data_IF_365204318729
#
_entry.id   IF_365204318729
#
_cell.length_a   1.000
_cell.length_b   1.000
_cell.length_c   1.000
_cell.angle_alpha   90.00
_cell.angle_beta   90.00
_cell.angle_gamma   90.00
#
_symmetry.space_group_name_H-M   'P 1'
#
loop_
_entity.id
_entity.type
_entity.pdbx_description
1 polymer ?
#
# COMPACT_ATOMS: atom_id res chain seq x y z
N UNK A 1 30.66 28.18 85.51
CA UNK A 1 29.05 27.85 85.74
C UNK A 1 28.80 28.46 84.17
N UNK A 2 29.12 29.29 83.61
CA UNK A 2 28.93 29.49 81.92
C UNK A 2 30.07 28.45 80.87
N UNK A 3 31.05 28.42 81.48
CA UNK A 3 31.75 27.01 80.55
C UNK A 3 31.58 25.92 80.96
N UNK A 4 30.71 25.13 81.82
CA UNK A 4 30.08 23.78 81.52
C UNK A 4 28.85 23.74 81.11
N UNK A 5 27.85 25.09 80.99
CA UNK A 5 26.67 25.31 80.12
C UNK A 5 27.36 25.47 78.81
N UNK A 6 28.64 26.03 77.95
CA UNK A 6 28.86 25.83 77.08
C UNK A 6 29.15 24.66 76.28
N UNK A 7 29.82 23.60 77.34
CA UNK A 7 29.96 22.23 77.84
C UNK A 7 29.24 21.49 77.16
N UNK A 8 28.19 21.33 78.02
CA UNK A 8 26.77 20.60 77.66
C UNK A 8 25.85 20.53 76.67
N UNK A 9 26.20 22.36 76.18
CA UNK A 9 25.30 22.60 74.77
C UNK A 9 26.54 21.82 73.44
N UNK A 10 27.61 22.12 73.51
CA UNK A 10 28.46 21.25 72.37
C UNK A 10 27.96 19.66 72.68
N UNK A 11 28.02 19.15 74.16
CA UNK A 11 27.78 17.56 74.20
C UNK A 11 26.71 17.36 73.37
N UNK A 12 25.68 17.90 73.88
CA UNK A 12 23.95 17.76 73.19
C UNK A 12 24.15 17.66 71.79
N UNK A 13 24.46 18.74 70.77
CA UNK A 13 24.65 18.76 69.42
C UNK A 13 25.67 18.04 68.80
N UNK A 14 26.45 17.14 69.42
CA UNK A 14 27.29 16.20 68.94
C UNK A 14 26.32 15.08 69.15
N UNK A 15 25.81 14.91 70.55
CA UNK A 15 24.68 13.65 70.52
C UNK A 15 23.76 13.16 69.34
N UNK A 16 22.75 14.44 69.39
CA UNK A 16 21.93 14.59 68.35
C UNK A 16 22.38 14.92 66.84
N UNK A 17 23.66 14.99 66.06
CA UNK A 17 24.24 14.81 65.09
C UNK A 17 24.62 13.23 65.06
N UNK A 18 24.95 12.39 66.17
CA UNK A 18 24.92 11.32 66.09
C UNK A 18 23.60 10.20 65.87
N UNK A 19 22.97 10.95 66.42
CA UNK A 19 21.19 10.10 66.03
C UNK A 19 21.13 10.39 64.80
N UNK A 20 20.66 11.70 64.12
CA UNK A 20 20.56 11.75 62.87
C UNK A 20 21.50 11.12 62.01
N UNK A 21 22.92 11.06 61.87
CA UNK A 21 23.84 9.94 61.30
C UNK A 21 23.41 8.55 61.17
N UNK A 22 23.05 8.36 62.35
CA UNK A 22 22.45 6.62 62.90
C UNK A 22 21.47 6.49 62.49
N UNK A 23 20.28 7.34 62.04
CA UNK A 23 18.89 6.86 61.75
C UNK A 23 18.95 7.21 59.82
N UNK A 24 19.64 7.86 59.34
CA UNK A 24 20.45 8.08 57.94
C UNK A 24 20.85 6.79 57.86
N UNK A 25 21.93 6.19 58.23
CA UNK A 25 22.49 4.73 58.26
C UNK A 25 21.78 3.50 57.94
N UNK A 26 20.95 3.38 59.17
CA UNK A 26 19.67 2.59 59.35
C UNK A 26 18.46 2.51 58.04
N UNK A 27 17.92 3.60 57.86
CA UNK A 27 17.62 3.93 56.38
C UNK A 27 17.79 3.56 55.29
N UNK A 28 19.51 4.00 55.53
CA UNK A 28 20.31 3.20 54.03
C UNK A 28 20.53 2.00 54.26
N UNK A 29 20.64 1.02 54.93
CA UNK A 29 21.04 -0.34 55.65
C UNK A 29 19.37 -0.73 55.05
N UNK A 30 18.50 -0.10 55.27
CA UNK A 30 17.13 -1.01 55.32
C UNK A 30 16.77 -1.04 53.72
N UNK A 31 16.72 -0.08 52.85
CA UNK A 31 17.00 0.33 51.72
C UNK A 31 18.31 -1.10 50.52
N UNK A 32 19.46 -1.31 51.14
CA UNK A 32 20.50 -2.38 50.47
C UNK A 32 19.57 -3.06 50.82
N UNK A 33 19.14 -3.56 52.26
CA UNK A 33 18.43 -4.84 51.81
C UNK A 33 17.44 -5.35 51.10
N UNK A 34 16.37 -4.84 50.95
CA UNK A 34 15.46 -5.08 50.03
C UNK A 34 15.58 -4.53 48.96
N UNK A 35 17.30 -3.96 48.17
CA UNK A 35 17.52 -4.10 47.00
C UNK A 35 18.56 -5.40 46.96
N UNK A 36 18.66 -6.04 47.98
CA UNK A 36 19.52 -7.30 48.05
C UNK A 36 18.26 -8.97 47.83
N UNK A 37 17.09 -8.30 48.30
CA UNK A 37 16.40 -9.20 47.99
C UNK A 37 16.23 -9.25 46.71
N UNK A 38 15.85 -8.62 45.67
CA UNK A 38 15.97 -8.52 44.49
C UNK A 38 16.99 -8.87 43.70
N UNK A 39 17.98 -9.17 44.24
CA UNK A 39 19.44 -9.70 43.81
C UNK A 39 19.64 -11.02 43.22
N UNK A 40 20.16 -11.32 41.53
CA UNK A 40 20.06 -12.74 41.54
C UNK A 40 20.92 -13.18 42.32
N UNK A 41 21.13 -14.63 41.46
CA UNK A 41 22.15 -15.39 42.44
C UNK A 41 23.39 -15.19 42.21
N UNK A 42 23.92 -14.94 41.15
CA UNK A 42 24.96 -14.31 41.08
C UNK A 42 25.37 -13.12 41.99
N UNK A 43 24.93 -12.04 41.84
CA UNK A 43 24.77 -10.89 42.39
C UNK A 43 25.05 -11.02 44.36
N UNK A 44 24.34 -12.07 44.37
CA UNK A 44 23.63 -12.72 46.10
C UNK A 44 25.21 -13.43 46.43
N UNK A 45 25.80 -13.66 45.40
CA UNK A 45 27.10 -14.61 45.84
C UNK A 45 27.95 -13.76 45.66
N UNK A 46 28.52 -12.52 44.93
CA UNK A 46 29.33 -11.40 44.93
C UNK A 46 29.26 -10.54 46.28
N UNK A 47 28.26 -10.36 46.29
CA UNK A 47 27.70 -9.56 47.55
C UNK A 47 28.13 -10.19 49.08
N UNK A 48 27.81 -11.95 49.16
CA UNK A 48 28.42 -12.43 50.05
C UNK A 48 29.74 -12.85 50.06
N UNK A 49 30.80 -12.59 49.45
CA UNK A 49 32.40 -12.61 49.50
C UNK A 49 32.91 -11.01 50.05
N UNK A 50 32.03 -10.39 49.41
CA UNK A 50 32.92 -8.77 49.82
C UNK A 50 32.14 -8.23 50.73
N UNK A 51 31.21 -8.79 51.96
CA UNK A 51 30.55 -8.69 53.18
C UNK A 51 31.58 -9.09 53.85
N UNK A 52 32.36 -10.30 53.58
CA UNK A 52 33.03 -10.72 55.01
C UNK A 52 33.71 -9.99 55.97
N UNK A 53 33.86 -8.42 54.94
CA UNK A 53 34.75 -7.62 55.88
C UNK A 53 33.77 -6.93 57.43
N UNK A 54 32.78 -6.59 57.21
CA UNK A 54 31.69 -6.23 58.07
C UNK A 54 31.20 -7.46 58.89
N UNK A 55 32.03 -8.66 58.57
CA UNK A 55 31.25 -9.41 60.52
C UNK A 55 31.51 -9.51 61.21
N UNK A 56 32.56 -8.73 61.77
CA UNK A 56 32.60 -8.16 63.00
C UNK A 56 30.84 -7.38 63.70
N UNK A 57 30.48 -6.25 63.04
CA UNK A 57 29.74 -5.85 63.06
C UNK A 57 28.20 -6.47 63.61
N UNK A 58 28.23 -7.85 62.83
CA UNK A 58 26.82 -8.97 63.37
C UNK A 58 26.60 -9.12 64.65
N UNK A 59 28.12 -9.14 65.29
CA UNK A 59 27.94 -8.86 67.11
C UNK A 59 27.89 -8.50 67.52
N UNK A 60 28.34 -6.93 67.26
CA UNK A 60 28.74 -5.89 68.02
C UNK A 60 28.51 -4.42 66.97
N UNK A 61 27.64 -3.66 68.07
CA UNK A 61 27.04 -2.33 66.91
C UNK A 61 28.15 -1.29 66.34
N UNK A 62 28.12 -0.75 65.32
CA UNK A 62 28.92 0.20 65.04
C UNK A 62 29.03 1.63 65.96
N UNK A 63 30.49 1.35 66.41
CA UNK A 63 30.65 2.96 67.42
C UNK A 63 30.40 4.22 66.85
N UNK A 64 29.24 5.49 67.28
CA UNK A 64 28.84 5.96 66.59
C UNK A 64 30.27 7.29 65.89
N UNK A 65 31.08 7.04 66.54
CA UNK A 65 32.29 7.87 65.83
C UNK A 65 32.67 6.94 64.77
N UNK A 66 32.54 5.75 64.38
CA UNK A 66 32.88 5.02 63.14
C UNK A 66 31.89 4.96 62.17
N UNK A 67 30.38 5.90 62.48
CA UNK A 67 29.65 5.62 61.58
C UNK A 67 29.49 5.73 60.39
N UNK A 68 30.12 7.26 59.78
CA UNK A 68 30.27 7.29 58.89
C UNK A 68 31.65 6.51 57.53
N UNK A 69 32.91 6.10 58.52
CA UNK A 69 33.75 5.17 57.90
C UNK A 69 32.46 3.96 57.18
N UNK A 70 32.45 3.60 58.35
CA UNK A 70 31.47 2.32 58.14
C UNK A 70 30.63 2.10 56.88
N UNK A 71 29.83 2.96 57.46
CA UNK A 71 28.83 3.10 56.06
C UNK A 71 29.27 3.99 54.79
N UNK A 72 30.45 4.59 54.48
CA UNK A 72 31.03 5.06 53.60
C UNK A 72 31.56 3.68 52.64
N UNK A 73 32.12 2.49 53.78
CA UNK A 73 33.05 1.28 53.50
C UNK A 73 31.86 0.36 52.65
N UNK A 74 30.79 0.14 53.39
CA UNK A 74 29.73 -0.53 52.91
C UNK A 74 29.12 -0.04 51.88
N UNK A 75 29.14 1.55 51.61
CA UNK A 75 28.62 1.54 49.86
C UNK A 75 29.60 1.47 49.08
N UNK A 76 31.02 1.48 49.38
CA UNK A 76 31.36 0.70 47.77
C UNK A 76 31.67 -1.02 47.99
N UNK A 77 31.35 -1.16 49.08
CA UNK A 77 30.98 -3.22 48.87
C UNK A 77 29.54 -3.19 48.29
N UNK A 78 28.67 -2.40 48.85
CA UNK A 78 27.32 -2.73 48.10
C UNK A 78 27.26 -2.52 46.73
N UNK A 79 28.12 -1.75 46.02
CA UNK A 79 28.39 -1.13 44.59
C UNK A 79 29.07 -2.72 43.62
N UNK A 80 29.99 -2.96 43.88
CA UNK A 80 30.45 -3.91 43.36
C UNK A 80 29.73 -5.24 43.09
N UNK A 81 28.74 -5.82 43.75
CA UNK A 81 27.78 -6.56 43.19
C UNK A 81 27.27 -6.31 41.81
N UNK A 82 26.72 -5.48 41.67
CA UNK A 82 26.00 -4.41 40.95
C UNK A 82 26.52 -4.53 39.64
N UNK A 83 27.64 -3.60 40.10
CA UNK A 83 28.78 -3.78 38.66
C UNK A 83 29.10 -5.20 38.06
N UNK A 84 29.50 -5.92 38.74
CA UNK A 84 29.28 -7.54 38.22
C UNK A 84 27.99 -7.86 37.78
N UNK A 85 27.04 -7.39 38.26
CA UNK A 85 25.69 -7.68 37.61
C UNK A 85 25.55 -7.65 36.29
N UNK A 86 25.62 -6.11 36.13
CA UNK A 86 25.64 -5.23 35.06
C UNK A 86 26.79 -6.29 33.90
N UNK A 87 27.79 -6.50 34.32
CA UNK A 87 28.74 -6.75 33.46
C UNK A 87 28.19 -8.53 32.89
N UNK A 88 27.90 -9.05 33.61
CA UNK A 88 26.90 -10.35 33.54
C UNK A 88 25.72 -10.12 32.37
N UNK A 89 24.90 -8.94 32.73
CA UNK A 89 23.72 -8.88 31.80
C UNK A 89 24.27 -8.07 30.25
N UNK A 90 25.56 -7.17 30.30
CA UNK A 90 25.95 -7.40 28.56
C UNK A 90 26.84 -8.44 28.13
N UNK A 91 27.15 -9.35 29.27
CA UNK A 91 27.41 -10.19 28.60
C UNK A 91 26.74 -11.41 28.30
N UNK A 92 25.63 -11.61 28.82
CA UNK A 92 24.36 -12.12 28.33
C UNK A 92 23.49 -11.35 27.00
N UNK A 93 23.24 -10.18 26.93
CA UNK A 93 23.22 -9.54 25.34
C UNK A 93 24.16 -9.97 24.44
N UNK A 94 25.27 -9.76 24.71
CA UNK A 94 26.16 -10.33 23.77
C UNK A 94 26.52 -11.63 23.18
N UNK A 95 26.21 -12.48 24.26
CA UNK A 95 25.77 -14.15 24.25
C UNK A 95 24.17 -14.11 23.26
N UNK A 96 23.30 -13.62 23.33
CA UNK A 96 22.13 -13.33 23.26
C UNK A 96 21.77 -13.10 21.65
N UNK A 97 22.78 -11.77 21.31
CA UNK A 97 22.75 -11.24 19.62
C UNK A 97 24.09 -11.57 18.85
N UNK A 98 24.81 -12.66 19.75
CA UNK A 98 26.09 -13.36 19.45
C UNK A 98 26.97 -12.36 18.25
N UNK A 99 27.39 -11.31 19.20
CA UNK A 99 27.87 -10.15 19.26
C UNK A 99 29.61 -10.78 19.99
N UNK A 100 30.76 -10.43 19.58
CA UNK A 100 31.83 -10.99 19.46
C UNK A 100 32.58 -8.98 19.77
N UNK A 101 32.77 -8.50 21.03
CA UNK A 101 33.33 -7.72 21.67
C UNK A 101 34.80 -8.00 22.09
N UNK A 102 35.40 -7.24 21.71
CA UNK A 102 37.18 -7.21 22.12
C UNK A 102 37.31 -6.97 23.49
N UNK A 103 38.01 -7.13 23.77
CA UNK A 103 38.58 -7.39 25.32
C UNK A 103 38.89 -5.54 25.67
N UNK A 104 39.56 -5.07 24.84
CA UNK A 104 39.24 -3.45 24.63
C UNK A 104 38.11 -2.83 25.22
N UNK A 105 37.15 -3.28 24.45
CA UNK A 105 35.57 -2.97 24.42
C UNK A 105 35.02 -3.41 26.46
N UNK A 106 34.89 -4.10 26.33
CA UNK A 106 34.56 -4.98 27.80
C UNK A 106 35.43 -4.11 28.64
N UNK A 107 36.98 -4.21 28.53
CA UNK A 107 37.20 -3.00 30.04
C UNK A 107 37.15 -1.61 29.44
N UNK A 108 36.34 -0.83 28.41
CA UNK A 108 36.03 0.39 28.84
C UNK A 108 34.51 0.24 29.15
N UNK A 109 34.27 -0.73 29.39
CA UNK A 109 32.49 -1.12 29.85
C UNK A 109 33.18 -0.62 31.38
N UNK A 110 33.92 -1.94 31.63
CA UNK A 110 34.36 -2.08 33.05
C UNK A 110 34.88 -0.36 33.87
N UNK A 111 35.74 -0.06 33.38
CA UNK A 111 35.82 1.65 33.68
C UNK A 111 34.73 2.00 33.95
N UNK A 112 33.89 2.75 33.22
CA UNK A 112 33.04 3.41 33.16
C UNK A 112 32.27 3.04 33.54
N UNK A 113 31.48 1.84 33.94
CA UNK A 113 30.89 1.59 35.11
C UNK A 113 31.18 1.52 36.62
N UNK A 114 33.11 1.50 36.63
CA UNK A 114 33.81 1.86 37.61
C UNK A 114 33.67 3.54 38.26
N UNK A 115 33.03 3.88 37.31
CA UNK A 115 33.15 5.85 37.94
C UNK A 115 31.56 5.86 38.07
N UNK A 116 30.56 5.09 37.96
CA UNK A 116 29.05 5.62 38.49
C UNK A 116 28.94 5.52 39.37
N UNK A 117 27.51 6.22 40.09
CA UNK A 117 27.12 6.17 41.33
C UNK A 117 26.20 4.69 41.85
N UNK A 118 26.18 4.73 42.91
CA UNK A 118 25.25 3.39 43.19
C UNK A 118 23.94 3.25 42.44
N UNK A 119 23.38 4.58 42.62
CA UNK A 119 21.96 4.62 42.00
C UNK A 119 22.19 4.50 40.33
N UNK A 120 23.51 5.15 40.09
CA UNK A 120 22.87 4.95 38.29
C UNK A 120 23.63 3.26 37.99
N UNK A 121 23.89 2.95 38.74
CA UNK A 121 24.35 1.28 38.71
C UNK A 121 22.83 0.57 38.65
N UNK A 122 22.20 1.13 39.72
CA UNK A 122 20.44 0.06 40.24
C UNK A 122 19.96 0.84 38.40
N UNK A 123 19.74 1.49 38.55
CA UNK A 123 18.97 2.24 37.43
C UNK A 123 19.38 1.58 35.73
N UNK A 124 20.69 1.26 35.59
CA UNK A 124 21.23 0.56 34.67
C UNK A 124 20.72 -0.64 34.50
N UNK A 125 20.85 -1.43 35.78
CA UNK A 125 20.74 -3.13 36.02
C UNK A 125 19.05 -3.44 35.47
N UNK A 126 18.03 -2.35 36.16
CA UNK A 126 17.12 -2.73 35.97
C UNK A 126 16.40 -2.39 34.45
N UNK A 127 17.11 -1.56 33.68
CA UNK A 127 16.96 -1.20 32.34
C UNK A 127 17.64 -2.42 30.94
N UNK A 128 18.62 -3.19 31.77
CA UNK A 128 19.25 -4.12 30.86
C UNK A 128 18.07 -5.80 31.12
N UNK A 129 18.00 -5.74 32.43
CA UNK A 129 16.64 -7.07 32.39
C UNK A 129 15.62 -6.36 31.26
N UNK A 130 15.03 -5.37 31.12
CA UNK A 130 14.18 -4.59 30.66
C UNK A 130 14.72 -5.24 29.19
N UNK A 131 16.01 -4.63 28.75
CA UNK A 131 16.44 -5.00 27.10
C UNK A 131 16.67 -6.45 26.91
N UNK A 132 16.68 -7.83 27.56
CA UNK A 132 16.74 -8.82 27.55
C UNK A 132 15.49 -9.46 27.34
N UNK A 133 14.50 -8.53 28.08
CA UNK A 133 12.83 -8.86 28.03
C UNK A 133 12.52 -8.87 26.70
N UNK A 134 13.06 -7.23 25.91
CA UNK A 134 12.55 -6.80 24.86
C UNK A 134 12.96 -7.62 23.44
N UNK A 135 14.17 -7.96 24.07
CA UNK A 135 14.93 -9.15 22.56
C UNK A 135 14.29 -10.38 22.73
N UNK A 136 14.03 -10.89 23.84
CA UNK A 136 13.25 -12.18 24.00
C UNK A 136 12.11 -12.13 23.40
N UNK A 137 11.22 -10.67 23.12
CA UNK A 137 10.10 -10.30 22.77
C UNK A 137 10.54 -10.42 20.65
N UNK A 138 11.64 -9.58 20.51
CA UNK A 138 11.87 -9.74 19.17
C UNK A 138 12.23 -11.04 18.32
N UNK A 139 11.67 -10.89 16.78
CA UNK A 139 11.68 -11.97 16.01
C UNK A 139 13.51 -11.67 15.52
N UNK A 140 13.45 -12.78 15.03
CA UNK A 140 14.81 -13.37 14.42
C UNK A 140 15.49 -11.67 13.26
N UNK A 141 14.67 -11.51 12.35
CA UNK A 141 15.26 -9.99 11.52
C UNK A 141 14.97 -8.88 12.57
N UNK A 142 14.25 -8.80 13.79
CA UNK A 142 14.70 -7.57 14.49
C UNK A 142 16.26 -7.79 15.84
N UNK A 143 16.17 -9.14 15.89
CA UNK A 143 17.23 -9.16 16.76
C UNK A 143 18.87 -8.99 16.05
N UNK A 144 18.23 -9.60 14.26
CA UNK A 144 19.68 -9.26 13.83
C UNK A 144 19.68 -7.29 13.37
N UNK A 145 18.70 -6.77 13.11
CA UNK A 145 18.90 -5.17 12.97
C UNK A 145 19.59 -4.79 14.33
N UNK A 146 19.02 -5.06 15.54
CA UNK A 146 19.53 -4.52 16.91
C UNK A 146 21.14 -4.77 16.77
N UNK A 147 21.59 -6.34 16.21
CA UNK A 147 22.39 -6.71 16.89
C UNK A 147 23.86 -5.85 16.03
N UNK A 148 23.57 -5.68 14.72
CA UNK A 148 23.79 -5.05 13.88
C UNK A 148 24.16 -3.24 14.31
N UNK A 149 23.42 -2.51 15.01
CA UNK A 149 23.75 -1.39 15.73
C UNK A 149 24.35 -1.32 16.71
N UNK A 150 23.96 -2.77 17.74
CA UNK A 150 25.36 -2.62 18.89
C UNK A 150 26.35 -2.78 18.09
N UNK A 151 26.39 -4.11 17.37
CA UNK A 151 28.07 -3.92 16.87
C UNK A 151 28.82 -2.77 16.40
N UNK A 152 27.98 -1.68 15.52
CA UNK A 152 28.58 -0.65 15.13
C UNK A 152 28.99 0.30 16.29
N UNK A 153 28.27 0.30 17.35
CA UNK A 153 28.43 0.71 18.67
C UNK A 153 28.10 0.38 19.33
N UNK A 154 29.36 -0.43 20.17
CA UNK A 154 29.17 -1.08 21.61
C UNK A 154 29.15 -0.39 22.19
N UNK A 155 29.72 1.18 22.57
CA UNK A 155 28.88 2.20 23.91
C UNK A 155 27.73 2.25 24.04
N UNK A 156 27.14 2.37 22.89
CA UNK A 156 25.26 2.78 23.43
C UNK A 156 25.04 2.02 24.56
N UNK A 157 25.30 0.84 24.74
CA UNK A 157 25.14 -0.49 26.08
C UNK A 157 25.18 -0.24 27.27
N UNK A 158 26.04 0.95 27.49
CA UNK A 158 26.12 2.07 28.79
C UNK A 158 24.96 3.11 28.78
N UNK A 159 24.33 3.34 27.64
CA UNK A 159 23.10 4.12 27.94
C UNK A 159 21.92 2.98 27.41
N UNK A 160 21.66 2.27 28.44
CA UNK A 160 20.61 1.72 28.11
C UNK A 160 18.99 2.33 28.14
N UNK A 161 18.40 3.10 28.83
CA UNK A 161 17.63 3.60 28.81
C UNK A 161 17.48 4.52 27.54
N UNK A 162 18.41 5.48 27.13
CA UNK A 162 18.45 6.34 26.28
C UNK A 162 18.79 6.15 25.11
N UNK A 163 20.09 4.73 25.20
CA UNK A 163 19.51 4.35 23.49
C UNK A 163 19.23 3.07 22.95
N UNK A 164 19.36 2.18 23.91
CA UNK A 164 19.32 0.77 23.57
C UNK A 164 17.79 0.45 23.35
N UNK A 165 17.53 1.12 24.54
CA UNK A 165 15.79 0.19 24.73
C UNK A 165 14.93 1.18 23.69
N UNK A 166 14.73 2.41 23.70
CA UNK A 166 14.12 3.26 22.43
C UNK A 166 14.62 2.59 20.76
N UNK A 167 15.62 2.08 20.68
CA UNK A 167 16.09 1.48 19.37
C UNK A 167 15.63 0.12 19.45
N UNK A 168 15.45 -0.35 20.19
CA UNK A 168 14.95 -2.16 20.21
C UNK A 168 13.06 -1.76 19.92
N UNK A 169 12.76 -1.05 20.91
CA UNK A 169 11.45 -0.70 20.49
C UNK A 169 10.75 0.06 19.20
N UNK A 170 11.72 1.11 18.82
CA UNK A 170 11.06 1.60 17.49
C UNK A 170 11.39 0.17 16.41
N UNK A 171 12.69 -0.85 16.22
CA UNK A 171 12.58 -1.85 15.81
C UNK A 171 11.66 -2.54 15.65
N UNK A 172 11.46 -2.77 16.90
CA UNK A 172 9.88 -3.78 17.20
C UNK A 172 8.54 -3.44 16.33
N UNK A 173 8.40 -1.83 16.66
CA UNK A 173 7.49 -1.34 16.16
C UNK A 173 7.22 -1.63 14.70
N UNK A 174 8.46 -1.90 14.18
CA UNK A 174 8.66 -1.25 12.67
C UNK A 174 8.24 -2.80 12.02
N UNK A 175 8.87 -3.70 12.65
CA UNK A 175 8.83 -4.98 12.79
C UNK A 175 6.97 -5.32 12.98
N UNK A 176 6.25 -4.81 13.94
CA UNK A 176 4.75 -5.11 14.15
C UNK A 176 4.22 -5.15 12.51
N UNK A 177 4.73 -3.91 12.37
CA UNK A 177 3.71 -2.63 11.28
C UNK A 177 3.90 -3.58 10.27
N UNK A 178 4.73 -3.91 9.69
CA UNK A 178 5.08 -4.86 8.55
C UNK A 178 4.72 -6.10 8.47
N UNK A 179 4.54 -7.06 9.48
CA UNK A 179 3.70 -8.15 9.81
C UNK A 179 2.17 -7.96 9.92
N UNK A 180 1.38 -6.95 10.02
CA UNK A 180 0.46 -6.46 9.95
C UNK A 180 0.03 -6.15 8.63
N UNK A 181 0.80 -5.65 7.61
CA UNK A 181 0.50 -5.46 6.07
C UNK A 181 0.73 -7.18 5.48
N UNK A 182 1.59 -7.68 6.23
CA UNK A 182 2.13 -9.36 5.40
C UNK A 182 0.22 -9.91 5.50
N UNK A 183 -0.43 -9.58 6.98
CA UNK A 183 -1.83 -10.37 7.14
C UNK A 183 -2.39 -9.75 6.33
N UNK A 184 -2.85 -8.53 6.20
CA UNK A 184 -3.63 -7.83 5.27
C UNK A 184 -3.22 -8.06 3.87
N UNK A 185 -2.16 -8.34 3.18
CA UNK A 185 -1.74 -8.67 1.93
C UNK A 185 -2.17 -10.29 1.76
N UNK A 186 -1.91 -11.03 2.85
CA UNK A 186 -2.28 -12.26 2.49
C UNK A 186 -3.91 -12.46 2.58
N UNK A 187 -4.68 -11.67 3.34
CA UNK A 187 -6.32 -11.77 2.96
C UNK A 187 -6.63 -11.90 1.30
N UNK A 188 -6.02 -11.59 0.32
CA UNK A 188 -6.70 -10.98 -0.76
C UNK A 188 -6.37 -12.29 -1.82
N UNK A 189 -7.08 -13.15 -2.08
CA UNK A 189 -7.29 -13.70 -3.28
C UNK A 189 -7.10 -14.24 -4.71
N UNK A 190 -6.07 -12.97 -4.86
CA UNK A 190 -5.58 -12.99 -6.24
C UNK A 190 -3.89 -12.81 -5.85
N UNK A 191 -3.87 -12.93 -4.59
CA UNK A 191 -2.33 -13.17 -4.29
C UNK A 191 -2.20 -14.41 -3.64
N UNK A 192 -1.55 -15.12 -4.94
CA UNK A 192 -1.51 -16.66 -4.55
C UNK A 192 -0.35 -17.26 -3.86
N UNK A 193 -0.09 -16.22 -2.82
CA UNK A 193 0.82 -16.65 -1.84
C UNK A 193 0.60 -17.57 -0.54
N UNK A 194 1.94 -18.23 -0.88
CA UNK A 194 2.08 -19.16 0.79
C UNK A 194 2.51 -18.36 1.74
N UNK A 195 1.93 -18.38 2.82
CA UNK A 195 2.21 -17.27 4.05
C UNK A 195 3.03 -17.43 4.41
N UNK A 196 4.64 -17.52 3.70
CA UNK A 196 5.60 -17.78 4.10
C UNK A 196 6.67 -16.75 3.00
N UNK A 197 5.80 -16.16 1.68
CA UNK A 197 6.20 -15.66 1.22
C UNK A 197 6.44 -13.79 1.19
N UNK A 198 5.17 -13.33 2.32
CA UNK A 198 5.07 -11.96 2.77
C UNK A 198 5.69 -11.95 3.93
N UNK A 199 7.13 -12.01 3.81
CA UNK A 199 7.55 -11.82 4.96
C UNK A 199 8.61 -13.28 5.42
N UNK A 200 9.91 -13.02 6.29
CA UNK A 200 9.86 -11.63 7.07
C UNK A 200 10.06 -10.80 5.98
N UNK A 201 10.00 -9.78 6.33
CA UNK A 201 10.69 -8.50 5.24
C UNK A 201 12.35 -7.91 5.18
N UNK A 202 12.38 -7.73 4.05
CA UNK A 202 13.97 -7.38 4.93
C UNK A 202 14.77 -6.67 5.95
N UNK A 203 15.67 -6.89 6.79
CA UNK A 203 16.02 -6.40 8.00
C UNK A 203 16.12 -4.93 7.60
N UNK A 204 16.88 -4.34 6.40
CA UNK A 204 17.05 -3.10 6.30
C UNK A 204 15.52 -2.21 6.17
N UNK A 205 14.19 -2.89 6.52
CA UNK A 205 13.47 -1.95 6.63
C UNK A 205 13.30 -1.29 8.16
N UNK A 206 13.18 -1.88 8.75
CA UNK A 206 13.89 -1.00 10.49
C UNK A 206 14.36 0.55 10.44
N UNK A 207 15.46 0.66 8.72
CA UNK A 207 15.73 2.08 8.84
C UNK A 207 15.21 2.78 8.07
N UNK A 208 13.45 2.66 7.37
CA UNK A 208 12.81 3.03 7.45
C UNK A 208 11.30 3.41 7.51
N UNK A 209 10.74 4.08 7.28
CA UNK A 209 9.50 4.92 8.00
C UNK A 209 8.36 3.83 7.26
N UNK A 210 8.28 2.51 8.69
CA UNK A 210 6.52 1.74 7.81
C UNK A 210 5.63 2.70 8.01
N UNK A 211 4.66 2.75 7.52
CA UNK A 211 3.10 3.02 7.24
C UNK A 211 2.20 2.30 8.45
N UNK A 212 1.21 2.70 9.19
CA UNK A 212 0.38 1.88 10.05
C UNK A 212 -0.24 1.25 8.89
N UNK A 213 -0.70 -0.26 9.28
CA UNK A 213 -1.59 -0.92 8.57
C UNK A 213 -2.74 -0.32 7.99
N UNK A 214 -3.87 0.09 9.11
CA UNK A 214 -4.78 0.73 8.57
C UNK A 214 -4.49 1.68 7.64
N UNK A 215 -3.38 2.53 7.25
CA UNK A 215 -3.33 3.51 6.51
C UNK A 215 -2.80 2.60 4.75
N UNK A 216 -2.58 1.70 4.84
CA UNK A 216 -2.70 0.92 3.91
C UNK A 216 -3.67 -0.33 3.24
N UNK A 217 -4.41 -0.58 4.09
CA UNK A 217 -5.43 -1.40 4.47
C UNK A 217 -6.59 -0.72 2.82
N UNK A 218 -6.86 0.47 2.85
CA UNK A 218 -7.86 1.08 2.08
C UNK A 218 -7.35 1.00 0.50
N UNK A 219 -6.21 0.82 0.42
CA UNK A 219 -4.88 1.38 -1.14
C UNK A 219 -5.10 -0.37 -1.28
N UNK A 220 -4.65 -1.13 -0.79
CA UNK A 220 -5.07 -2.59 -1.14
C UNK A 220 -6.32 -2.64 -1.87
N UNK A 221 -7.28 -2.72 -0.66
CA UNK A 221 -8.86 -2.77 -0.95
C UNK A 221 -9.25 -2.07 -2.49
N UNK A 222 -8.68 -1.41 -2.80
CA UNK A 222 -8.71 -0.59 -4.29
C UNK A 222 -7.99 -1.05 -5.23
N UNK A 223 -6.60 -1.56 -4.62
CA UNK A 223 -6.07 -2.54 -5.82
C UNK A 223 -6.84 -3.88 -6.01
N UNK A 224 -7.72 -4.80 -5.12
CA UNK A 224 -8.11 -5.81 -4.92
C UNK A 224 -9.71 -5.59 -5.97
N UNK A 225 -10.36 -4.27 -5.26
CA UNK A 225 -11.62 -4.13 -6.38
C UNK A 225 -11.33 -4.17 -7.80
N UNK A 226 -10.28 -2.84 -8.53
CA UNK A 226 -9.79 -2.76 -9.81
C UNK A 226 -9.32 -4.43 -10.40
N UNK A 227 -8.75 -5.22 -9.57
CA UNK A 227 -8.65 -6.25 -10.26
C UNK A 227 -9.98 -7.26 -10.42
N UNK A 228 -10.84 -7.31 -9.48
CA UNK A 228 -12.16 -8.13 -9.64
C UNK A 228 -12.60 -7.84 -10.79
N UNK A 229 -12.78 -6.01 -11.41
CA UNK A 229 -13.34 -5.51 -12.69
C UNK A 229 -12.45 -6.04 -13.90
N UNK A 230 -11.42 -5.91 -13.94
CA UNK A 230 -10.46 -6.85 -15.00
C UNK A 230 -10.48 -8.08 -15.00
N UNK A 231 -10.82 -8.73 -13.71
CA UNK A 231 -11.44 -9.95 -14.01
C UNK A 231 -12.54 -10.55 -15.00
N UNK A 232 -13.31 -9.73 -14.10
CA UNK A 232 -14.90 -9.81 -15.04
C UNK A 232 -15.00 -9.68 -16.52
N UNK A 233 -13.93 -8.81 -16.98
CA UNK A 233 -13.72 -8.33 -18.16
C UNK A 233 -12.57 -9.81 -19.05
N UNK A 234 -11.89 -10.60 -18.00
CA UNK A 234 -11.17 -11.46 -18.42
C UNK A 234 -10.01 -11.23 -18.79
N UNK A 235 -9.44 -9.99 -18.38
CA UNK A 235 -8.20 -9.58 -18.44
C UNK A 235 -7.33 -10.11 -17.53
N UNK A 236 -6.05 -10.45 -18.06
CA UNK A 236 -5.13 -11.57 -17.30
C UNK A 236 -4.07 -10.64 -16.02
N UNK A 237 -4.65 -9.98 -14.95
CA UNK A 237 -4.01 -8.87 -14.63
C UNK A 237 -3.55 -9.41 -13.24
N UNK A 238 -3.97 -10.58 -12.53
CA UNK A 238 -3.50 -10.87 -11.40
C UNK A 238 -1.69 -11.08 -11.25
N UNK A 239 -1.46 -11.76 -11.99
CA UNK A 239 0.27 -11.74 -12.10
C UNK A 239 1.23 -10.50 -12.00
N UNK A 240 0.57 -10.50 -13.10
CA UNK A 240 1.56 -8.30 -12.98
C UNK A 240 1.55 -7.29 -12.21
N UNK A 241 0.49 -7.47 -11.25
CA UNK A 241 -0.45 -7.04 -9.93
C UNK A 241 0.65 -7.05 -8.90
N UNK A 242 0.17 -8.83 -8.73
CA UNK A 242 1.02 -9.37 -7.54
C UNK A 242 2.51 -9.02 -7.53
N UNK A 243 3.12 -9.71 -8.77
CA UNK A 243 4.47 -9.57 -9.01
C UNK A 243 5.21 -8.02 -8.81
N UNK A 244 4.11 -6.78 -9.01
CA UNK A 244 4.14 -5.90 -8.54
C UNK A 244 4.47 -5.07 -7.06
N UNK A 245 3.28 -5.50 -6.61
CA UNK A 245 3.41 -5.20 -5.41
C UNK A 245 4.52 -6.08 -4.41
N UNK A 246 4.99 -7.09 -5.16
CA UNK A 246 6.52 -7.86 -3.92
C UNK A 246 7.40 -7.13 -4.42
N UNK A 247 7.45 -6.40 -5.41
CA UNK A 247 8.83 -5.39 -5.48
C UNK A 247 8.69 -4.43 -4.53
N UNK A 248 7.87 -3.70 -4.54
CA UNK A 248 6.85 -2.74 -3.28
C UNK A 248 7.78 -3.30 -2.16
N UNK A 249 6.86 -4.13 -1.68
CA UNK A 249 7.33 -4.98 -0.45
C UNK A 249 8.13 -5.11 0.24
N UNK A 250 9.11 -5.91 -1.07
CA UNK A 250 10.52 -6.70 -0.75
C UNK A 250 11.61 -5.63 -0.88
N UNK A 251 11.43 -4.21 -1.37
CA UNK A 251 12.11 -3.20 -1.24
C UNK A 251 12.31 -2.05 -0.31
N UNK A 252 13.05 -2.04 0.57
CA UNK A 252 12.81 -1.05 1.92
C UNK A 252 12.97 0.36 1.07
N UNK A 253 11.68 1.09 1.78
CA UNK A 253 11.48 2.28 0.98
C UNK A 253 10.87 3.40 2.10
N UNK A 254 10.52 4.77 2.32
CA UNK A 254 9.95 5.60 3.34
C UNK A 254 8.74 5.67 1.89
N UNK A 255 8.52 5.55 0.97
CA UNK A 255 7.77 5.43 0.20
C UNK A 255 6.40 4.65 -0.27
N UNK A 256 6.19 3.22 0.75
CA UNK A 256 5.45 2.22 0.58
C UNK A 256 4.72 2.70 0.36
N UNK A 257 3.57 3.46 1.20
CA UNK A 257 1.91 3.87 0.98
C UNK A 257 1.79 4.54 -0.55
N UNK A 258 2.87 5.34 -0.74
CA UNK A 258 2.74 5.95 -2.24
C UNK A 258 2.79 5.21 -3.52
N UNK A 259 3.90 4.53 -2.88
CA UNK A 259 4.03 3.29 -4.22
C UNK A 259 2.77 2.45 -4.64
N UNK A 260 2.16 1.77 -3.60
CA UNK A 260 1.31 1.03 -3.61
C UNK A 260 -0.11 1.94 -3.84
N UNK A 261 -0.09 3.09 -3.69
CA UNK A 261 -1.11 3.95 -4.27
C UNK A 261 -1.14 4.16 -5.48
N UNK A 262 0.07 4.08 -6.22
CA UNK A 262 0.58 4.60 -7.74
C UNK A 262 0.14 3.07 -8.37
N UNK A 263 0.31 2.48 -8.06
CA UNK A 263 -0.12 0.95 -8.62
C UNK A 263 -1.44 0.68 -8.67
N UNK A 264 -2.67 1.37 -7.35
CA UNK A 264 -3.93 1.57 -6.88
C UNK A 264 -4.64 2.46 -8.20
N UNK A 265 -3.56 3.06 -8.49
CA UNK A 265 -4.10 4.89 -9.21
C UNK A 265 -4.09 3.72 -11.26
N UNK A 266 -3.06 3.43 -11.49
CA UNK A 266 -2.47 2.23 -12.42
C UNK A 266 -3.59 1.27 -12.81
N UNK A 267 -4.03 0.68 -11.85
CA UNK A 267 -5.17 -0.96 -12.45
C UNK A 267 -5.91 -0.01 -12.27
N UNK A 268 -6.53 0.92 -11.05
CA UNK A 268 -7.88 1.36 -11.50
C UNK A 268 -8.05 2.16 -12.47
N UNK A 269 -7.16 2.61 -13.50
CA UNK A 269 -7.24 3.66 -14.45
C UNK A 269 -7.66 2.09 -15.66
N UNK A 270 -7.35 0.88 -15.76
CA UNK A 270 -7.32 0.47 -16.71
C UNK A 270 -8.26 -0.65 -16.39
N UNK A 271 -8.80 -0.21 -15.61
CA UNK A 271 -10.39 -1.02 -14.78
C UNK A 271 -11.47 0.19 -14.94
N UNK A 272 -11.17 1.04 -15.26
CA UNK A 272 -12.41 1.93 -15.97
C UNK A 272 -12.55 1.74 -17.52
N UNK A 273 -11.09 1.76 -18.07
CA UNK A 273 -11.10 1.23 -19.78
C UNK A 273 -11.93 -0.22 -19.96
N UNK A 274 -11.74 -0.57 -19.13
CA UNK A 274 -12.41 -1.80 -19.70
C UNK A 274 -13.45 -2.17 -19.50
N UNK A 275 -14.33 -1.64 -18.80
CA UNK A 275 -16.07 -1.39 -18.05
C UNK A 275 -16.70 -1.35 -19.90
N UNK A 276 -16.37 -0.78 -20.74
CA UNK A 276 -17.28 -0.89 -21.66
C UNK A 276 -16.99 -1.69 -22.72
N UNK A 277 -15.89 -2.56 -22.45
CA UNK A 277 -15.77 -3.68 -23.62
C UNK A 277 -16.64 -4.56 -22.58
N UNK A 278 -17.09 -4.61 -21.38
CA UNK A 278 -18.05 -6.16 -20.97
C UNK A 278 -19.56 -6.54 -22.03
N UNK A 279 -19.63 -4.94 -22.90
CA UNK A 279 -21.07 -5.29 -23.38
C UNK A 279 -20.90 -5.94 -25.07
N UNK A 280 -19.34 -6.15 -25.23
CA UNK A 280 -19.02 -6.44 -26.44
C UNK A 280 -19.81 -7.57 -27.12
N UNK A 281 -19.82 -8.63 -25.86
CA UNK A 281 -20.42 -9.90 -26.37
C UNK A 281 -22.54 -9.72 -26.62
N UNK A 282 -22.47 -8.68 -25.83
CA UNK A 282 -23.67 -8.42 -25.74
C UNK A 282 -24.58 -7.67 -26.95
N UNK A 283 -23.53 -6.96 -27.74
CA UNK A 283 -23.98 -6.12 -28.66
C UNK A 283 -23.11 -6.54 -29.99
N UNK A 284 -22.99 -7.84 -29.59
CA UNK A 284 -22.63 -8.62 -31.45
C UNK A 284 -23.87 -9.68 -31.51
N UNK A 285 -24.29 -10.15 -30.39
CA UNK A 285 -25.55 -10.68 -30.36
C UNK A 285 -27.19 -9.92 -30.51
N UNK A 286 -26.95 -8.44 -30.13
CA UNK A 286 -27.83 -7.46 -30.83
C UNK A 286 -28.26 -7.39 -32.28
N UNK A 287 -26.77 -7.36 -33.09
CA UNK A 287 -27.14 -6.86 -34.20
C UNK A 287 -27.28 -8.08 -35.45
N UNK A 288 -28.37 -7.48 -36.37
CA UNK A 288 -28.47 -9.09 -36.95
C UNK A 288 -27.21 -9.44 -38.06
N UNK A 289 -27.07 -10.49 -38.19
CA UNK A 289 -26.27 -11.21 -39.07
C UNK A 289 -25.87 -10.13 -40.76
N UNK A 290 -26.79 -9.42 -40.98
CA UNK A 290 -27.27 -9.16 -42.56
C UNK A 290 -26.62 -7.42 -42.75
N UNK A 291 -26.72 -7.10 -40.94
CA UNK A 291 -26.19 -5.85 -41.05
C UNK A 291 -24.84 -5.80 -40.16
N UNK A 292 -23.96 -6.70 -40.33
CA UNK A 292 -22.51 -6.96 -39.62
C UNK A 292 -21.53 -6.09 -40.37
N UNK A 293 -22.03 -5.83 -41.35
CA UNK A 293 -20.88 -4.55 -41.89
C UNK A 293 -21.44 -3.24 -42.07
N UNK A 294 -22.64 -3.38 -42.00
CA UNK A 294 -23.20 -1.78 -41.43
C UNK A 294 -22.63 -1.24 -39.79
N UNK A 295 -22.58 -1.96 -38.93
CA UNK A 295 -22.91 -1.83 -37.58
C UNK A 295 -20.35 -2.41 -37.42
N UNK A 296 -20.33 -2.41 -38.23
CA UNK A 296 -18.82 -2.53 -38.12
C UNK A 296 -18.46 -3.67 -36.97
N UNK A 297 -19.21 -4.86 -36.78
CA UNK A 297 -19.27 -5.70 -36.10
C UNK A 297 -17.32 -6.43 -36.17
N UNK A 298 -16.82 -6.20 -37.12
CA UNK A 298 -15.45 -6.94 -37.63
C UNK A 298 -14.77 -6.22 -36.67
N UNK A 299 -14.65 -4.41 -35.78
CA UNK A 299 -14.10 -4.47 -34.95
C UNK A 299 -14.56 -4.50 -33.83
N UNK A 300 -15.49 -5.27 -33.63
CA UNK A 300 -15.87 -5.70 -32.33
C UNK A 300 -15.13 -7.04 -32.09
N UNK A 301 -15.22 -7.75 -33.14
CA UNK A 301 -14.49 -9.04 -33.08
C UNK A 301 -13.02 -8.77 -32.70
N UNK A 302 -12.32 -7.74 -33.30
CA UNK A 302 -11.36 -7.31 -33.11
C UNK A 302 -10.91 -7.22 -31.64
N UNK A 303 -11.76 -6.81 -30.88
CA UNK A 303 -11.22 -6.19 -29.56
C UNK A 303 -11.54 -7.29 -28.90
N UNK A 304 -13.08 -8.03 -28.73
CA UNK A 304 -13.37 -9.28 -28.19
C UNK A 304 -11.73 -10.64 -28.53
N UNK A 305 -11.41 -10.36 -29.25
CA UNK A 305 -10.37 -11.56 -29.95
C UNK A 305 -8.96 -11.14 -28.98
N UNK A 306 -8.94 -9.76 -28.89
CA UNK A 306 -7.70 -8.93 -28.67
C UNK A 306 -7.42 -9.02 -26.83
N UNK A 307 -9.01 -9.33 -26.64
CA UNK A 307 -9.28 -9.11 -25.23
C UNK A 307 -8.45 -10.47 -24.49
N UNK A 308 -8.71 -11.73 -25.26
CA UNK A 308 -8.43 -13.06 -25.21
C UNK A 308 -6.79 -13.60 -25.38
N UNK A 309 -6.64 -12.76 -25.88
CA UNK A 309 -5.11 -12.91 -26.34
C UNK A 309 -4.13 -11.94 -25.06
N UNK A 310 -4.89 -11.11 -24.40
CA UNK A 310 -3.52 -10.42 -23.62
C UNK A 310 -2.55 -11.28 -23.06
N UNK A 311 -1.54 -11.16 -22.67
CA UNK A 311 -0.78 -11.73 -21.90
C UNK A 311 0.12 -11.03 -21.32
N UNK A 312 -0.04 -10.22 -20.19
CA UNK A 312 0.62 -8.91 -19.69
C UNK A 312 1.90 -9.21 -18.86
N UNK A 313 3.10 -9.08 -19.55
CA UNK A 313 4.34 -9.23 -18.34
C UNK A 313 4.18 -8.73 -17.13
N UNK A 314 3.85 -7.21 -17.39
CA UNK A 314 3.62 -6.43 -16.59
C UNK A 314 2.60 -5.38 -16.49
N UNK A 315 2.13 -4.30 -15.28
CA UNK A 315 1.36 -3.74 -14.94
C UNK A 315 0.94 -2.76 -16.05
N UNK A 316 2.11 -2.23 -16.96
CA UNK A 316 2.40 -0.96 -17.95
C UNK A 316 1.63 -2.24 -19.06
N UNK A 317 2.50 -2.65 -19.24
CA UNK A 317 1.58 -3.90 -20.82
C UNK A 317 0.02 -4.08 -20.31
N UNK A 318 -0.71 -4.25 -19.28
CA UNK A 318 -1.81 -4.29 -18.83
C UNK A 318 -2.44 -2.99 -19.59
N UNK A 319 -1.89 -1.60 -18.93
CA UNK A 319 -2.71 -0.55 -19.64
C UNK A 319 -2.58 -0.23 -20.89
N UNK A 320 -1.07 -0.93 -21.16
CA UNK A 320 -0.98 -0.21 -22.58
C UNK A 320 -2.11 -1.39 -23.73
N UNK A 321 -1.89 -2.29 -23.95
CA UNK A 321 -2.88 -3.55 -24.37
C UNK A 321 -4.42 -3.03 -23.73
N UNK A 322 -4.61 -2.62 -22.87
CA UNK A 322 -6.49 -1.97 -22.47
C UNK A 322 -6.63 -0.59 -23.36
N UNK A 323 -5.69 -0.02 -24.12
CA UNK A 323 -5.64 1.56 -24.15
C UNK A 323 -6.15 1.34 -25.30
N UNK A 324 -5.06 0.00 -26.10
CA UNK A 324 -5.74 -0.02 -27.39
C UNK A 324 -6.35 -0.58 -27.99
N UNK A 325 -7.18 -1.33 -26.96
CA UNK A 325 -8.45 -2.06 -27.00
C UNK A 325 -9.79 -1.12 -27.00
N UNK A 326 -9.38 -0.17 -26.08
CA UNK A 326 -9.97 0.98 -25.79
C UNK A 326 -10.34 1.95 -27.07
N UNK A 327 -9.20 2.30 -27.79
CA UNK A 327 -9.49 2.92 -28.73
C UNK A 327 -9.87 2.06 -30.26
N UNK A 328 -9.79 1.05 -30.24
CA UNK A 328 -10.48 0.11 -31.40
C UNK A 328 -11.85 0.26 -30.81
N UNK A 329 -12.56 0.32 -29.46
CA UNK A 329 -14.18 -0.05 -28.69
C UNK A 329 -14.32 1.58 -29.88
N UNK A 330 -13.72 2.97 -29.50
CA UNK A 330 -13.91 4.29 -30.00
C UNK A 330 -14.22 4.37 -31.24
N UNK A 331 -12.85 3.88 -31.89
CA UNK A 331 -13.32 3.28 -33.22
C UNK A 331 -14.91 2.97 -33.98
N UNK A 332 -15.40 2.06 -33.55
CA UNK A 332 -16.10 1.03 -33.68
C UNK A 332 -17.43 2.33 -33.13
N UNK A 333 -17.32 2.99 -32.51
CA UNK A 333 -18.18 3.87 -31.60
C UNK A 333 -18.45 5.19 -33.28
N UNK A 334 -17.42 6.16 -33.37
CA UNK A 334 -17.24 6.75 -34.33
C UNK A 334 -17.76 6.06 -35.72
N UNK A 335 -17.29 4.78 -36.34
CA UNK A 335 -18.33 4.32 -37.11
C UNK A 335 -19.96 3.84 -37.15
N UNK A 336 -20.56 3.46 -35.49
CA UNK A 336 -21.82 3.99 -35.89
C UNK A 336 -22.61 5.18 -36.01
N UNK A 337 -21.79 5.99 -34.97
CA UNK A 337 -22.44 7.53 -35.19
C UNK A 337 -21.79 7.97 -36.54
N UNK A 338 -21.17 7.88 -37.08
CA UNK A 338 -21.48 7.97 -38.73
C UNK A 338 -22.57 7.84 -39.96
N UNK A 339 -22.69 6.43 -39.45
CA UNK A 339 -23.70 5.18 -40.20
C UNK A 339 -25.13 6.45 -39.64
N UNK A 340 -25.18 6.61 -38.16
CA UNK A 340 -26.55 7.19 -37.79
C UNK A 340 -26.50 8.64 -38.91
N UNK A 341 -25.80 9.41 -38.51
CA UNK A 341 -25.58 10.39 -39.02
C UNK A 341 -26.11 10.70 -40.50
N UNK A 342 -25.36 9.70 -41.58
CA UNK A 342 -25.71 9.49 -42.84
C UNK A 342 -27.08 9.14 -43.01
N UNK A 343 -27.57 8.05 -42.07
CA UNK A 343 -28.84 7.35 -42.68
C UNK A 343 -30.24 8.58 -42.22
N UNK A 344 -29.94 9.24 -40.57
CA UNK A 344 -30.53 9.96 -39.99
C UNK A 344 -31.01 11.33 -41.39
N UNK A 345 -30.12 11.78 -42.07
CA UNK A 345 -30.12 12.85 -43.37
C UNK A 345 -30.72 12.28 -44.30
N UNK A 346 -30.61 10.62 -44.68
CA UNK A 346 -31.05 10.10 -45.73
C UNK A 346 -32.83 9.93 -45.62
N UNK A 347 -32.97 9.90 -44.19
CA UNK A 347 -34.71 9.60 -43.90
C UNK A 347 -35.34 11.21 -44.39
N UNK A 348 -34.73 12.40 -43.59
CA UNK A 348 -35.09 13.28 -43.69
C UNK A 348 -34.91 14.36 -45.11
N UNK A 349 -34.11 13.52 -46.11
CA UNK A 349 -34.56 13.89 -47.56
C UNK A 349 -35.93 13.27 -48.08
N UNK A 350 -35.51 11.96 -47.59
CA UNK A 350 -36.91 11.26 -48.52
C UNK A 350 -37.95 11.80 -47.53
N UNK A 351 -38.18 12.15 -46.35
CA UNK A 351 -39.34 12.80 -45.42
C UNK A 351 -39.82 13.98 -46.45
N UNK A 352 -38.96 15.22 -46.45
CA UNK A 352 -39.06 16.30 -47.11
C UNK A 352 -39.16 15.68 -48.27
N UNK A 353 -38.41 15.58 -49.10
CA UNK A 353 -38.94 14.94 -50.71
C UNK A 353 -40.51 14.26 -51.61
N UNK A 354 -40.96 13.17 -50.61
CA UNK A 354 -42.16 11.94 -50.92
C UNK A 354 -43.40 12.43 -49.97
N UNK A 355 -43.17 12.90 -48.93
CA UNK A 355 -44.04 12.82 -48.21
C UNK A 355 -44.39 11.99 -47.54
N UNK A 356 -43.19 10.87 -47.35
CA UNK A 356 -43.19 10.07 -46.34
C UNK A 356 -43.22 10.36 -44.83
N UNK A 357 -43.88 9.65 -43.88
CA UNK A 357 -43.90 9.80 -42.45
C UNK A 357 -42.48 10.23 -42.11
N UNK A 358 -42.30 10.98 -41.07
CA UNK A 358 -41.10 10.92 -40.26
C UNK A 358 -41.14 9.57 -39.25
N UNK A 359 -39.83 9.51 -39.29
CA UNK A 359 -39.85 7.83 -38.26
C UNK A 359 -39.52 8.53 -36.77
N UNK A 360 -40.29 8.55 -35.64
CA UNK A 360 -40.70 8.60 -34.46
C UNK A 360 -38.52 8.70 -33.85
N UNK A 361 -38.47 7.67 -34.29
CA UNK A 361 -36.56 7.82 -34.45
C UNK A 361 -35.50 8.73 -34.50
N UNK A 362 -36.16 9.74 -35.40
CA UNK A 362 -35.26 11.07 -35.80
C UNK A 362 -35.65 12.57 -35.23
N UNK A 363 -36.59 12.08 -34.27
CA UNK A 363 -36.85 13.46 -33.33
C UNK A 363 -36.40 13.54 -32.04
N UNK A 364 -35.38 12.52 -31.93
CA UNK A 364 -33.85 11.96 -30.74
C UNK A 364 -32.75 12.23 -31.75
N UNK A 365 -32.64 12.79 -32.37
CA UNK A 365 -31.06 12.82 -32.93
C UNK A 365 -29.57 13.53 -32.39
N UNK A 366 -30.11 14.56 -31.74
CA UNK A 366 -29.03 15.25 -30.67
C UNK A 366 -28.76 14.32 -29.41
N UNK A 367 -29.43 13.54 -29.40
CA UNK A 367 -28.94 12.20 -28.47
C UNK A 367 -28.37 11.01 -28.41
N UNK A 368 -28.11 10.78 -29.77
CA UNK A 368 -27.68 9.73 -30.25
C UNK A 368 -25.98 9.16 -29.85
N UNK A 369 -24.71 10.57 -29.89
CA UNK A 369 -23.92 10.36 -28.94
C UNK A 369 -23.66 10.14 -27.58
N UNK A 370 -24.26 10.64 -27.08
CA UNK A 370 -25.12 10.99 -25.82
C UNK A 370 -25.49 9.29 -25.37
N UNK A 371 -26.20 8.60 -26.24
CA UNK A 371 -26.84 7.28 -25.98
C UNK A 371 -26.24 6.06 -26.00
N UNK A 372 -25.71 6.37 -27.31
CA UNK A 372 -24.39 5.48 -27.87
C UNK A 372 -23.29 5.19 -26.58
N UNK A 373 -23.02 6.07 -25.43
CA UNK A 373 -21.96 6.10 -24.86
C UNK A 373 -22.34 6.08 -23.01
N UNK A 374 -24.01 5.80 -22.87
CA UNK A 374 -24.44 5.46 -21.93
C UNK A 374 -25.15 4.34 -22.36
N UNK A 375 -25.69 3.87 -23.48
CA UNK A 375 -26.42 2.42 -23.52
C UNK A 375 -26.44 2.02 -24.92
N UNK A 376 -25.04 1.82 -25.46
CA UNK A 376 -24.85 1.42 -26.51
C UNK A 376 -25.65 0.10 -27.03
N UNK A 377 -26.07 -0.61 -26.36
CA UNK A 377 -27.16 -1.59 -27.10
C UNK A 377 -28.69 -0.82 -27.38
N UNK A 378 -29.15 -0.03 -26.61
CA UNK A 378 -30.47 0.65 -27.11
C UNK A 378 -29.57 1.52 -28.41
N UNK A 379 -28.64 2.12 -28.34
CA UNK A 379 -27.95 2.88 -29.66
C UNK A 379 -27.89 1.98 -31.33
N UNK A 380 -27.72 0.77 -30.89
CA UNK A 380 -27.40 -0.29 -31.98
C UNK A 380 -28.81 -0.52 -32.31
N UNK A 381 -29.64 -0.44 -31.37
CA UNK A 381 -31.47 -0.86 -31.81
C UNK A 381 -32.01 0.09 -32.52
N UNK A 382 -31.91 1.42 -31.88
CA UNK A 382 -32.21 2.58 -32.68
C UNK A 382 -31.85 2.94 -34.26
N UNK A 383 -30.59 2.80 -34.39
CA UNK A 383 -29.86 2.52 -35.56
C UNK A 383 -30.59 1.54 -36.60
N UNK A 384 -31.07 0.10 -36.14
CA UNK A 384 -31.85 -0.44 -36.54
C UNK A 384 -32.68 -0.16 -36.92
N UNK A 385 -33.72 -0.11 -36.50
CA UNK A 385 -35.42 0.46 -37.07
C UNK A 385 -35.25 1.66 -37.93
N UNK A 386 -33.71 2.37 -37.63
CA UNK A 386 -33.46 3.77 -39.06
C UNK A 386 -33.24 2.90 -40.33
N UNK A 387 -32.48 1.87 -40.21
CA UNK A 387 -31.77 1.29 -41.88
C UNK A 387 -33.53 0.73 -41.96
N UNK A 388 -34.00 -0.51 -41.08
CA UNK A 388 -35.14 -0.62 -41.76
C UNK A 388 -36.34 0.30 -42.27
N UNK A 389 -36.09 1.23 -41.54
CA UNK A 389 -37.25 2.33 -42.13
C UNK A 389 -36.89 3.02 -43.67
N UNK A 390 -35.34 3.09 -43.72
CA UNK A 390 -34.44 3.55 -45.22
C UNK A 390 -34.61 2.82 -45.82
N UNK A 391 -34.96 1.07 -45.34
CA UNK A 391 -35.52 -0.05 -46.85
C UNK A 391 -36.74 -0.12 -47.17
N UNK A 392 -37.95 0.25 -46.05
CA UNK A 392 -38.83 0.71 -46.15
C UNK A 392 -39.27 1.79 -47.14
N UNK A 393 -38.63 2.63 -46.98
CA UNK A 393 -38.69 4.16 -47.68
C UNK A 393 -37.99 4.29 -48.87
N UNK A 394 -37.36 3.31 -49.01
CA UNK A 394 -36.65 2.51 -50.35
C UNK A 394 -37.96 1.62 -51.50
N UNK A 395 -38.25 1.10 -50.52
CA UNK A 395 -39.33 0.14 -51.48
C UNK A 395 -40.85 0.71 -51.58
N UNK A 396 -41.18 1.87 -50.98
CA UNK A 396 -42.22 2.45 -51.30
C UNK A 396 -41.62 3.67 -52.71
N UNK A 397 -40.66 3.88 -52.38
CA UNK A 397 -40.20 4.98 -53.69
C UNK A 397 -40.16 4.24 -55.01
N UNK A 398 -39.47 2.74 -54.79
CA UNK A 398 -39.87 1.90 -56.04
C UNK A 398 -41.50 1.44 -56.39
N UNK A 399 -41.95 1.05 -55.54
CA UNK A 399 -43.05 0.13 -55.90
C UNK A 399 -44.11 1.64 -56.11
N UNK A 400 -43.96 2.70 -55.21
CA UNK A 400 -45.01 2.83 -55.29
C UNK A 400 -45.09 4.68 -56.45
N UNK A 401 -43.72 4.80 -56.35
CA UNK A 401 -42.95 6.27 -57.23
C UNK A 401 -42.47 5.56 -58.49
N UNK A 402 -42.53 4.57 -58.97
CA UNK A 402 -42.62 4.07 -60.25
C UNK A 402 -41.32 4.02 -60.91
N UNK A 403 -39.86 3.83 -59.89
CA UNK A 403 -38.55 4.33 -60.22
C UNK A 403 -38.11 3.12 -60.47
N UNK A 404 -37.24 2.83 -61.64
CA UNK A 404 -36.60 1.72 -61.74
C UNK A 404 -35.48 1.52 -60.72
N UNK A 405 -34.79 0.36 -60.71
CA UNK A 405 -34.10 -0.21 -59.79
C UNK A 405 -32.67 0.34 -59.54
N UNK A 406 -32.03 0.81 -60.72
CA UNK A 406 -30.82 1.67 -61.12
C UNK A 406 -30.88 3.36 -60.68
N UNK A 407 -32.56 3.90 -60.64
CA UNK A 407 -32.40 5.02 -60.40
C UNK A 407 -32.65 5.27 -58.57
N UNK A 408 -33.00 3.91 -57.82
CA UNK A 408 -33.32 3.72 -56.82
C UNK A 408 -32.00 3.53 -56.09
N UNK A 409 -31.40 3.03 -56.49
CA UNK A 409 -29.54 2.60 -56.26
C UNK A 409 -29.65 3.80 -56.70
N UNK A 410 -28.98 5.08 -57.54
CA UNK A 410 -28.51 6.06 -57.74
C UNK A 410 -29.29 7.17 -56.45
N UNK A 411 -30.09 7.01 -56.11
CA UNK A 411 -30.85 7.94 -55.03
C UNK A 411 -30.67 7.51 -53.67
N UNK A 412 -30.25 6.09 -53.72
CA UNK A 412 -29.58 6.02 -52.11
C UNK A 412 -28.03 5.78 -51.94
N UNK A 413 -27.45 5.89 -53.26
CA UNK A 413 -26.18 6.27 -53.30
C UNK A 413 -25.68 7.84 -53.36
N UNK A 414 -26.45 8.08 -54.13
CA UNK A 414 -26.20 10.14 -54.15
C UNK A 414 -26.44 10.60 -52.41
N UNK A 415 -27.55 9.77 -51.63
CA UNK A 415 -27.81 9.98 -51.01
C UNK A 415 -26.83 9.61 -49.63
N UNK A 416 -26.22 8.45 -49.58
CA UNK A 416 -24.88 7.66 -48.95
C UNK A 416 -23.65 8.63 -49.18
N UNK A 417 -23.12 9.10 -50.12
CA UNK A 417 -21.94 10.05 -50.75
C UNK A 417 -21.59 11.49 -51.10
N UNK A 418 -23.55 11.69 -50.43
CA UNK A 418 -23.83 13.33 -51.08
C UNK A 418 -23.32 14.09 -52.48
N UNK A 419 -22.56 12.80 -53.32
CA UNK A 419 -23.00 13.18 -54.83
C UNK A 419 -22.23 11.96 -55.62
N UNK A 420 -23.03 11.59 -56.86
CA UNK A 420 -22.11 10.41 -57.42
C UNK A 420 -21.89 11.05 -58.56
N UNK A 421 -20.12 10.26 -59.34
CA UNK A 421 -19.97 10.67 -60.47
C UNK A 421 -21.09 10.27 -61.31
N UNK A 422 -21.25 11.86 -62.19
CA UNK A 422 -22.48 11.24 -63.60
C UNK A 422 -22.28 9.96 -64.47
N UNK A 423 -20.56 9.41 -64.39
CA UNK A 423 -20.29 8.32 -64.82
C UNK A 423 -20.50 6.91 -64.81
N UNK A 424 -21.34 6.83 -63.56
CA UNK A 424 -21.45 5.48 -62.49
C UNK A 424 -22.87 4.76 -62.73
N UNK A 425 -23.37 5.74 -63.19
CA UNK A 425 -24.92 5.50 -63.62
C UNK A 425 -25.49 5.45 -65.13
N UNK A 426 -26.58 5.10 -65.68
CA UNK A 426 -27.14 5.49 -67.18
C UNK A 426 -27.32 6.78 -66.83
N UNK A 427 -27.81 7.39 -68.12
CA UNK A 427 -28.50 8.89 -68.07
C UNK A 427 -29.84 8.21 -68.04
N UNK A 428 -30.55 7.38 -67.98
CA UNK A 428 -32.07 7.12 -67.82
C UNK A 428 -32.22 7.07 -66.04
N UNK A 429 -31.13 6.53 -65.45
CA UNK A 429 -31.70 6.78 -64.15
C UNK A 429 -31.35 8.14 -63.47
N UNK A 430 -30.77 8.85 -64.13
CA UNK A 430 -30.14 9.91 -63.78
C UNK A 430 -31.23 10.89 -64.20
N UNK A 431 -32.14 10.65 -65.07
CA UNK A 431 -33.29 11.42 -65.51
C UNK A 431 -34.37 11.30 -65.04
N UNK A 432 -35.00 9.67 -64.63
CA UNK A 432 -36.17 9.25 -64.03
C UNK A 432 -36.21 10.18 -62.52
N UNK A 433 -35.10 9.59 -61.94
CA UNK A 433 -34.98 10.36 -60.28
C UNK A 433 -34.82 12.20 -60.35
N UNK A 434 -34.43 12.88 -61.26
CA UNK A 434 -34.43 13.97 -61.09
C UNK A 434 -35.76 14.60 -61.33
N UNK A 435 -37.07 13.70 -61.75
CA UNK A 435 -38.12 14.57 -61.62
C UNK A 435 -39.11 13.93 -60.43
N UNK A 436 -38.20 13.16 -59.51
CA UNK A 436 -38.69 12.55 -58.20
C UNK A 436 -38.01 13.82 -57.03
N UNK A 437 -36.67 14.21 -56.86
CA UNK A 437 -35.88 14.71 -56.03
C UNK A 437 -35.30 15.78 -56.47
N UNK A 438 -34.46 16.63 -56.18
CA UNK A 438 -33.79 17.78 -56.22
C UNK A 438 -32.40 17.16 -56.46
N UNK A 439 -31.73 17.00 -57.81
CA UNK A 439 -30.53 16.23 -57.48
C UNK A 439 -29.41 17.34 -57.88
N UNK A 440 -28.13 17.41 -56.67
CA UNK A 440 -27.00 18.00 -56.67
C UNK A 440 -26.00 16.97 -57.62
N UNK A 441 -25.81 16.97 -59.20
CA UNK A 441 -24.66 16.58 -59.56
C UNK A 441 -23.82 16.64 -59.85
N UNK A 442 -22.10 16.25 -59.32
CA UNK A 442 -21.43 16.56 -60.01
C UNK A 442 -21.17 16.47 -61.04
N UNK A 443 -20.29 17.22 -62.02
CA UNK A 443 -19.97 17.14 -63.24
C UNK A 443 -18.16 17.36 -62.84
N UNK A 444 -17.31 16.17 -62.89
CA UNK A 444 -15.88 16.19 -62.97
C UNK A 444 -15.53 16.60 -64.47
N UNK A 445 -15.25 17.58 -64.68
CA UNK A 445 -14.31 17.93 -65.89
C UNK A 445 -13.32 17.04 -66.60
#
# INVERSE_FOLDING_TARGET
MDELIEDTKAATRQVSNYIEEYEMFLSWLQEATDTYKEYGSSERLALAETFTQFEQYTKNPVPPREIVRVHREMQEVFREPLLQGILDYIARIESELELSFKDSVRNIFKNELESWERSELIDARDAYDEILTLLDDCRDAEQDHVKSIISQKPQQLLEPCGKIIPQIEATRRTGTRLWEIGEILYGYGWLELEQQDIGPFPAEWTNHKVPEADDVEPVLSEIDASLQVLFACDVPAAMPAEERVYEIINTPQDSLAASLQELGAELKEAAHMVTPLEEIDELRNVIPEEDAAIFGVGLLEEVSDGLTEITPDDVEEVIEDVHDLREQYDDWRTTVITRWDMYSTAIRVLTEDTSLGEPDVLRKTDAFADLIAEDPIAAVQDLDKLVTSLEEGRQTVGDEGGLPEESIQLLFDLIKQQGVSYTAYENAAIDSLSDVINLQVRIDE
#
